data_IF_011707886351
#
_entry.id   IF_011707886351
#
_cell.length_a   1.000
_cell.length_b   1.000
_cell.length_c   1.000
_cell.angle_alpha   90.00
_cell.angle_beta   90.00
_cell.angle_gamma   90.00
#
_symmetry.space_group_name_H-M   'P 1'
#
loop_
_entity.id
_entity.type
_entity.pdbx_description
1 polymer ?
#
# COMPACT_ATOMS: atom_id res chain seq x y z
N UNK A 1 -8.87 -8.27 -38.14
CA UNK A 1 -9.43 -8.32 -36.76
C UNK A 1 -9.32 -7.63 -36.20
N UNK A 2 -10.18 -7.10 -35.49
CA UNK A 2 -10.63 -5.74 -34.43
C UNK A 2 -9.68 -6.32 -33.13
N UNK A 3 -8.98 -5.53 -32.72
CA UNK A 3 -8.14 -5.09 -31.32
C UNK A 3 -9.60 -5.71 -29.97
N UNK A 4 -9.10 -6.01 -29.28
CA UNK A 4 -9.44 -6.21 -27.90
C UNK A 4 -9.68 -4.93 -27.16
N UNK A 5 -10.59 -4.58 -26.92
CA UNK A 5 -10.61 -3.14 -25.97
C UNK A 5 -10.04 -3.60 -24.48
N UNK A 6 -9.78 -2.92 -23.55
CA UNK A 6 -9.25 -2.74 -22.27
C UNK A 6 -10.14 -3.88 -21.28
N UNK A 7 -11.64 -2.93 -21.70
CA UNK A 7 -12.70 -3.40 -20.58
C UNK A 7 -12.92 -4.81 -21.34
N UNK A 8 -12.86 -4.95 -22.69
CA UNK A 8 -13.40 -6.54 -23.06
C UNK A 8 -12.17 -7.39 -22.34
N UNK A 9 -11.10 -7.17 -22.50
CA UNK A 9 -9.63 -7.90 -21.47
C UNK A 9 -10.15 -8.49 -19.75
N UNK A 10 -10.89 -7.14 -19.27
CA UNK A 10 -10.46 -6.89 -17.69
C UNK A 10 -12.38 -8.69 -17.66
N UNK A 11 -13.09 -7.75 -18.39
CA UNK A 11 -14.44 -8.50 -18.40
C UNK A 11 -14.30 -9.94 -18.77
N UNK A 12 -13.16 -10.45 -19.71
CA UNK A 12 -12.88 -12.13 -20.12
C UNK A 12 -12.18 -12.56 -18.80
N UNK A 13 -10.64 -11.73 -18.12
CA UNK A 13 -10.62 -12.54 -17.29
C UNK A 13 -10.83 -12.52 -15.94
N UNK A 14 -12.05 -11.76 -15.61
CA UNK A 14 -13.47 -12.07 -14.92
C UNK A 14 -14.26 -13.44 -15.12
N UNK A 15 -14.61 -13.43 -15.97
CA UNK A 15 -15.21 -14.85 -16.65
C UNK A 15 -14.24 -15.93 -16.76
N UNK A 16 -13.53 -16.09 -17.28
CA UNK A 16 -12.34 -16.86 -16.91
C UNK A 16 -11.80 -17.21 -15.63
N UNK A 17 -12.29 -16.63 -14.65
CA UNK A 17 -11.61 -16.33 -13.34
C UNK A 17 -9.90 -16.63 -13.15
N UNK A 18 -9.52 -16.07 -13.69
CA UNK A 18 -8.02 -15.47 -13.77
C UNK A 18 -7.84 -14.55 -12.67
N UNK A 19 -9.01 -13.47 -12.18
CA UNK A 19 -9.19 -12.76 -11.10
C UNK A 19 -10.56 -12.34 -11.01
N UNK A 20 -10.94 -12.22 -9.61
CA UNK A 20 -12.36 -12.48 -8.83
C UNK A 20 -13.20 -11.19 -9.84
N UNK A 21 -12.63 -10.08 -9.61
CA UNK A 21 -12.95 -8.57 -9.92
C UNK A 21 -12.07 -7.50 -9.81
N UNK A 22 -12.66 -6.30 -10.55
CA UNK A 22 -11.87 -5.41 -10.39
C UNK A 22 -12.91 -4.12 -10.52
N UNK A 23 -12.50 -3.57 -9.68
CA UNK A 23 -13.01 -1.32 -9.39
C UNK A 23 -11.80 -0.71 -9.63
N UNK A 24 -12.27 0.26 -11.10
CA UNK A 24 -11.80 0.67 -11.82
C UNK A 24 -11.82 2.55 -11.59
N UNK A 25 -11.12 3.53 -11.26
CA UNK A 25 -11.25 5.13 -10.94
C UNK A 25 -10.38 5.53 -11.44
N UNK A 26 -10.77 6.29 -11.94
CA UNK A 26 -9.92 6.96 -12.31
C UNK A 26 -10.61 9.11 -13.00
N UNK A 27 -10.16 9.91 -12.15
CA UNK A 27 -10.76 11.22 -12.29
C UNK A 27 -9.83 12.37 -13.00
N UNK A 28 -10.34 13.58 -13.12
CA UNK A 28 -9.57 14.49 -13.00
C UNK A 28 -9.66 15.67 -11.73
N UNK A 29 -8.92 16.64 -12.36
CA UNK A 29 -9.22 18.28 -11.25
C UNK A 29 -10.14 18.87 -11.81
N UNK A 30 -10.55 19.04 -12.27
CA UNK A 30 -11.86 19.89 -12.90
C UNK A 30 -12.85 19.21 -13.03
N UNK A 31 -13.22 17.94 -12.61
CA UNK A 31 -14.26 17.11 -12.90
C UNK A 31 -14.82 17.15 -14.36
N UNK A 32 -13.83 16.91 -15.09
CA UNK A 32 -14.55 16.86 -16.66
C UNK A 32 -14.47 15.54 -17.18
N UNK A 33 -13.88 14.97 -16.62
CA UNK A 33 -13.20 13.35 -16.66
C UNK A 33 -13.68 12.91 -15.38
N UNK A 34 -14.82 11.46 -15.90
CA UNK A 34 -15.15 10.57 -14.53
C UNK A 34 -14.81 8.97 -15.28
N UNK A 35 -13.91 8.21 -15.09
CA UNK A 35 -13.78 6.81 -15.44
C UNK A 35 -14.16 6.14 -14.12
N UNK A 36 -15.56 5.34 -14.56
CA UNK A 36 -15.68 4.35 -13.15
C UNK A 36 -16.21 3.03 -13.94
N UNK A 37 -15.56 1.98 -13.40
CA UNK A 37 -16.03 0.25 -13.77
C UNK A 37 -15.72 -0.43 -12.60
N UNK A 38 -16.60 -1.36 -12.92
CA UNK A 38 -17.07 -2.65 -12.08
C UNK A 38 -17.24 -3.80 -12.85
N UNK A 39 -16.24 -4.91 -12.42
CA UNK A 39 -15.90 -6.10 -13.14
C UNK A 39 -16.36 -7.20 -12.07
N UNK A 40 -16.95 -8.84 -12.53
CA UNK A 40 -16.93 -9.42 -11.34
C UNK A 40 -17.32 -9.55 -10.34
N UNK A 41 -17.29 -10.67 -9.50
CA UNK A 41 -17.70 -10.66 -8.31
C UNK A 41 -17.13 -10.57 -6.88
N UNK A 42 -17.31 -10.35 -5.97
CA UNK A 42 -16.76 -10.14 -4.69
C UNK A 42 -16.54 -11.07 -4.13
N UNK A 43 -17.08 -12.63 -4.69
CA UNK A 43 -16.43 -13.55 -3.50
C UNK A 43 -16.92 -14.71 -4.96
N UNK A 44 -15.82 -15.53 -4.61
CA UNK A 44 -15.75 -17.07 -5.70
C UNK A 44 -16.50 -18.23 -4.69
N UNK A 45 -17.39 -18.13 -3.41
CA UNK A 45 -17.40 -19.12 -2.67
C UNK A 45 -18.79 -20.04 -3.15
N UNK A 46 -19.60 -18.80 -3.32
CA UNK A 46 -21.19 -19.58 -4.01
C UNK A 46 -21.07 -19.71 -5.40
N UNK A 47 -21.13 -20.39 -6.39
CA UNK A 47 -21.23 -20.54 -7.73
C UNK A 47 -22.68 -20.19 -7.76
N UNK A 48 -23.94 -19.84 -6.90
CA UNK A 48 -25.09 -20.14 -7.21
C UNK A 48 -25.64 -18.47 -6.91
N UNK A 49 -24.88 -17.54 -6.07
CA UNK A 49 -25.07 -16.58 -5.80
C UNK A 49 -24.06 -15.19 -6.18
N UNK A 50 -24.74 -15.03 -7.18
CA UNK A 50 -24.07 -13.73 -7.98
C UNK A 50 -23.80 -12.75 -6.09
N UNK A 51 -22.91 -12.62 -6.12
CA UNK A 51 -22.17 -11.29 -5.41
C UNK A 51 -21.51 -10.72 -6.02
N UNK A 52 -21.94 -10.01 -6.71
CA UNK A 52 -21.94 -8.74 -7.87
C UNK A 52 -20.83 -7.85 -7.49
N UNK A 53 -19.38 -7.52 -7.55
CA UNK A 53 -18.85 -6.63 -7.21
C UNK A 53 -19.01 -5.11 -7.59
N UNK A 54 -19.51 -4.15 -6.11
CA UNK A 54 -20.27 -2.62 -6.38
C UNK A 54 -19.21 -2.33 -5.94
N UNK A 55 -19.42 -0.69 -6.22
CA UNK A 55 -18.89 0.59 -6.08
C UNK A 55 -17.92 0.82 -4.45
N UNK A 56 -19.26 0.73 -3.90
CA UNK A 56 -19.05 0.60 -2.59
C UNK A 56 -18.70 -0.47 -1.83
N UNK A 57 -17.75 -1.57 -2.31
CA UNK A 57 -17.42 -2.49 -1.69
C UNK A 57 -16.59 -2.40 -0.87
N UNK A 58 -16.62 -2.76 0.81
CA UNK A 58 -15.35 -2.82 1.45
C UNK A 58 -13.91 -3.82 1.01
N UNK A 59 -13.23 -3.24 0.75
CA UNK A 59 -11.97 -3.87 0.26
C UNK A 59 -10.79 -3.82 1.35
N UNK A 60 -10.07 -4.61 1.30
CA UNK A 60 -8.63 -4.73 1.97
C UNK A 60 -7.32 -4.12 1.20
N UNK A 61 -7.46 -2.76 1.90
CA UNK A 61 -6.38 -1.92 1.74
C UNK A 61 -4.91 -2.52 1.23
N UNK A 62 -4.63 -3.15 2.16
CA UNK A 62 -3.15 -3.61 2.48
C UNK A 62 -2.12 -2.59 2.51
N UNK A 63 -0.70 -2.22 1.70
CA UNK A 63 -0.16 -1.03 1.65
C UNK A 63 -0.56 0.32 1.12
N UNK A 64 -1.74 0.15 0.65
CA UNK A 64 -2.39 1.23 0.09
C UNK A 64 -2.61 1.72 1.46
N UNK A 65 -2.85 1.41 2.48
CA UNK A 65 -2.76 1.87 3.70
C UNK A 65 -1.82 3.25 4.24
N UNK A 66 -0.44 2.74 3.23
CA UNK A 66 0.60 4.07 3.83
C UNK A 66 -0.01 5.38 3.33
N UNK A 67 -0.57 5.55 2.54
CA UNK A 67 -1.06 6.37 1.72
C UNK A 67 -1.68 7.68 2.73
N UNK A 68 -3.19 7.34 2.60
CA UNK A 68 -3.59 8.21 4.47
C UNK A 68 -3.20 8.32 5.54
N UNK A 69 -2.22 7.30 6.09
CA UNK A 69 -0.91 7.40 6.95
C UNK A 69 -0.03 8.55 7.03
N UNK A 70 0.63 9.24 5.78
CA UNK A 70 1.21 9.61 5.70
C UNK A 70 0.43 11.24 5.43
N UNK A 71 -0.73 11.66 5.12
CA UNK A 71 -1.58 12.57 5.06
C UNK A 71 -1.79 12.92 6.36
N UNK A 72 -2.60 11.89 7.10
CA UNK A 72 -2.65 12.47 8.51
C UNK A 72 -1.20 12.45 9.11
N UNK A 73 0.15 12.05 9.12
CA UNK A 73 1.20 12.36 9.48
C UNK A 73 1.26 14.09 8.84
N UNK A 74 1.00 13.90 7.75
CA UNK A 74 1.55 15.69 7.34
C UNK A 74 0.47 16.48 7.80
N UNK A 75 -0.28 16.23 8.54
CA UNK A 75 -1.56 17.06 9.14
C UNK A 75 -1.26 17.72 10.43
N UNK A 76 -0.22 16.65 11.44
CA UNK A 76 0.36 16.87 12.22
C UNK A 76 1.34 17.93 12.64
N UNK A 77 1.89 17.82 11.11
CA UNK A 77 3.42 18.30 10.87
C UNK A 77 2.61 20.25 10.77
N UNK A 78 1.71 20.25 10.20
CA UNK A 78 1.30 21.27 9.84
C UNK A 78 0.72 22.14 10.81
N UNK A 79 0.37 21.22 11.88
CA UNK A 79 -0.33 21.94 13.19
C UNK A 79 0.89 22.01 14.33
N UNK A 80 1.47 21.81 13.36
CA UNK A 80 3.19 21.83 14.43
C UNK A 80 3.42 21.24 15.87
N UNK A 81 2.43 19.78 15.72
CA UNK A 81 2.42 18.76 16.51
C UNK A 81 3.59 17.94 16.29
N UNK A 82 4.07 17.56 15.00
CA UNK A 82 5.47 17.12 14.82
C UNK A 82 6.19 17.69 13.59
N UNK A 83 7.62 17.10 13.57
CA UNK A 83 8.44 17.70 12.62
C UNK A 83 9.03 17.02 11.98
N UNK A 84 9.43 16.80 10.89
CA UNK A 84 9.57 15.87 9.90
C UNK A 84 10.95 15.30 10.39
N UNK A 85 12.26 16.06 10.65
CA UNK A 85 13.03 16.65 10.92
C UNK A 85 13.99 15.63 12.05
N UNK A 86 12.92 15.71 12.98
CA UNK A 86 12.82 15.13 14.38
C UNK A 86 12.83 13.59 14.99
N UNK A 87 13.59 13.22 15.65
CA UNK A 87 14.08 12.12 16.44
C UNK A 87 12.95 11.84 16.86
N UNK A 88 12.22 9.88 16.05
CA UNK A 88 10.92 9.91 16.22
C UNK A 88 11.03 9.42 17.85
N UNK A 89 12.50 8.95 18.71
CA UNK A 89 12.47 8.11 19.93
C UNK A 89 11.96 9.15 20.91
N UNK A 90 11.70 9.65 20.81
CA UNK A 90 10.77 10.62 22.17
C UNK A 90 9.47 10.25 22.29
N UNK A 91 8.96 9.53 20.70
CA UNK A 91 7.40 9.31 20.70
C UNK A 91 7.81 8.20 20.87
N UNK A 92 8.36 7.39 20.22
CA UNK A 92 8.39 5.65 19.96
C UNK A 92 9.83 5.61 20.61
N UNK A 93 9.65 5.09 22.14
CA UNK A 93 10.81 5.10 22.61
C UNK A 93 11.46 3.33 22.73
N UNK A 94 10.33 2.70 21.92
CA UNK A 94 10.95 1.27 21.28
C UNK A 94 12.11 1.29 20.31
N UNK A 95 12.10 2.56 19.49
CA UNK A 95 12.94 2.36 18.17
C UNK A 95 14.34 2.91 18.65
N UNK A 96 14.67 2.91 19.92
CA UNK A 96 15.80 3.89 20.93
C UNK A 96 16.77 2.65 20.81
N UNK A 97 18.45 3.10 19.74
CA UNK A 97 19.16 1.93 19.99
C UNK A 97 19.27 0.33 19.20
N UNK A 98 17.78 0.27 18.39
CA UNK A 98 17.54 -1.01 17.78
C UNK A 98 19.03 -0.59 16.88
N UNK A 99 19.58 -2.46 17.48
CA UNK A 99 20.97 -2.68 16.10
C UNK A 99 19.90 -2.94 14.78
N UNK A 100 20.76 -2.80 14.20
CA UNK A 100 21.33 -2.53 12.43
C UNK A 100 21.67 -4.50 12.25
N UNK A 101 20.39 -5.20 11.58
CA UNK A 101 20.88 -6.11 11.38
C UNK A 101 21.78 -6.45 10.03
N UNK A 102 23.18 -6.88 10.13
CA UNK A 102 24.18 -6.55 9.46
C UNK A 102 24.19 -7.49 8.57
N UNK A 103 24.54 -8.88 8.58
CA UNK A 103 24.53 -10.27 7.71
C UNK A 103 24.25 -11.44 8.81
N UNK A 104 23.80 -12.70 7.84
CA UNK A 104 23.78 -13.69 8.30
C UNK A 104 25.26 -14.71 7.71
N UNK A 105 26.02 -14.82 8.77
CA UNK A 105 26.96 -16.16 8.52
C UNK A 105 26.28 -17.69 7.36
N UNK A 106 26.96 -17.46 6.47
CA UNK A 106 26.50 -18.68 5.77
C UNK A 106 26.88 -19.93 6.57
N UNK A 107 25.86 -20.55 6.93
CA UNK A 107 25.34 -22.00 7.61
C UNK A 107 25.68 -21.43 8.67
N UNK A 108 25.61 -20.25 9.59
CA UNK A 108 24.97 -19.81 10.80
C UNK A 108 23.72 -19.52 10.97
N UNK A 109 23.02 -19.96 12.21
CA UNK A 109 21.91 -19.44 13.02
C UNK A 109 21.66 -18.34 13.51
N UNK A 110 22.85 -17.38 14.11
CA UNK A 110 23.02 -16.52 14.49
C UNK A 110 23.01 -15.10 14.01
N UNK A 111 22.41 -14.20 13.24
CA UNK A 111 23.03 -13.48 12.88
C UNK A 111 23.81 -11.74 13.18
N UNK A 112 24.99 -11.44 12.35
CA UNK A 112 25.59 -10.38 13.28
C UNK A 112 24.72 -8.85 13.09
N UNK A 113 25.16 -8.00 14.16
CA UNK A 113 24.26 -6.80 14.51
C UNK A 113 25.38 -5.70 14.22
N UNK A 114 24.60 -4.73 14.21
CA UNK A 114 25.80 -3.54 14.18
C UNK A 114 24.93 -2.40 14.95
N UNK A 115 25.29 -1.54 15.66
CA UNK A 115 24.91 -0.12 16.46
C UNK A 115 24.23 0.71 15.38
N UNK A 116 23.35 1.22 15.01
CA UNK A 116 22.68 2.21 14.51
C UNK A 116 23.21 3.73 15.65
N UNK A 117 24.00 4.15 14.53
CA UNK A 117 24.16 5.57 14.78
C UNK A 117 23.49 6.96 14.53
N UNK A 118 22.45 6.44 13.26
CA UNK A 118 21.40 7.53 13.19
C UNK A 118 20.30 7.96 13.66
N UNK A 119 19.97 8.64 14.06
CA UNK A 119 18.53 8.92 14.45
C UNK A 119 17.71 8.68 13.41
N UNK A 120 16.56 8.07 13.87
CA UNK A 120 15.33 7.26 13.09
C UNK A 120 14.45 8.67 13.07
N UNK A 121 14.52 9.36 12.12
CA UNK A 121 13.49 10.90 11.73
C UNK A 121 12.40 10.46 10.92
N UNK A 122 11.13 11.07 11.68
CA UNK A 122 9.66 10.83 11.19
C UNK A 122 10.03 11.12 9.16
N UNK A 123 10.64 11.56 9.01
CA UNK A 123 11.10 11.53 7.14
C UNK A 123 11.14 10.53 7.25
N UNK A 124 12.10 9.96 7.42
CA UNK A 124 12.81 8.18 6.96
C UNK A 124 11.88 7.64 7.40
N UNK A 125 11.05 7.66 8.26
CA UNK A 125 10.01 6.74 8.45
C UNK A 125 8.57 7.10 7.57
N UNK A 126 8.50 7.98 6.77
CA UNK A 126 7.40 8.30 5.59
C UNK A 126 8.17 8.27 4.21
N UNK A 127 9.30 8.86 4.23
CA UNK A 127 9.94 8.49 2.69
C UNK A 127 10.39 7.08 1.89
N UNK A 128 11.45 6.51 3.06
CA UNK A 128 11.79 5.33 2.84
C UNK A 128 10.94 3.81 2.98
N UNK A 129 9.90 4.17 4.25
CA UNK A 129 8.66 2.98 3.57
C UNK A 129 8.17 3.08 2.53
N UNK A 130 8.29 4.50 1.56
CA UNK A 130 7.74 3.94 0.31
C UNK A 130 8.15 3.64 -0.65
N UNK A 131 9.50 3.68 -0.37
CA UNK A 131 10.75 2.54 -1.19
C UNK A 131 10.89 1.29 -1.09
N UNK A 132 10.53 1.11 0.02
CA UNK A 132 10.64 -0.65 0.77
C UNK A 132 9.71 -1.69 -0.52
N UNK A 133 8.72 -0.90 -0.32
CA UNK A 133 7.94 -2.15 -1.31
C UNK A 133 8.34 -2.24 -2.81
N UNK A 134 8.85 -1.81 -3.52
CA UNK A 134 9.68 -1.50 -4.73
C UNK A 134 10.45 -2.70 -5.19
N UNK A 135 11.13 -3.57 -3.70
CA UNK A 135 12.04 -4.14 -4.26
C UNK A 135 11.63 -5.66 -3.86
N UNK A 136 10.32 -6.35 -4.05
CA UNK A 136 10.00 -7.58 -4.28
C UNK A 136 10.07 -8.03 -5.63
#
# INVERSE_FOLDING_TARGET
MASETFEQRIERACRDKEIPAVLMVADDREGNFRYEKVFGSRSLKDPFKSDHMTKDATMWMASCSKFPTCVAVMQCVERGQLNLDDDVTGLLPELKGLPILAKFGTGDTQPTMAENTKPITLKSLILDYMQSDSRS
#
